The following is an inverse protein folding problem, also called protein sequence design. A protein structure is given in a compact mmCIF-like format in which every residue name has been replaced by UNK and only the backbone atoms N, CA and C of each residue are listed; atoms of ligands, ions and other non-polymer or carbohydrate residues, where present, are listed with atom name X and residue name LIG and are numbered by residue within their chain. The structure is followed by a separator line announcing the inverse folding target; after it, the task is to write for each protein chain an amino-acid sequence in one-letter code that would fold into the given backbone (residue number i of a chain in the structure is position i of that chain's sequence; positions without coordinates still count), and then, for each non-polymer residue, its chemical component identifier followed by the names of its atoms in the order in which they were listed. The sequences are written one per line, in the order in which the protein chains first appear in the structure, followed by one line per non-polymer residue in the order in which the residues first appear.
data_IF_439763106453
#
_entry.id   IF_439763106453
#
_cell.length_a   1.000
_cell.length_b   1.000
_cell.length_c   1.000
_cell.angle_alpha   90.00
_cell.angle_beta   90.00
_cell.angle_gamma   90.00
#
_symmetry.space_group_name_H-M   'P 1'
#
loop_
_entity.id
_entity.type
_entity.pdbx_description
1 polymer ?
#
# COMPACT_ATOMS: atom_id res chain seq x y z
N UNK A 1 41.69 31.85 6.02
CA UNK A 1 41.51 30.69 5.53
C UNK A 1 39.75 30.68 5.02
N UNK A 2 39.79 30.77 3.32
CA UNK A 2 38.41 31.37 2.67
C UNK A 2 38.33 30.58 2.35
N UNK A 3 36.58 30.01 2.22
CA UNK A 3 36.12 28.48 1.51
C UNK A 3 35.50 29.27 0.04
N UNK A 4 35.99 29.28 -1.16
CA UNK A 4 35.08 29.63 -2.34
C UNK A 4 33.79 29.23 -2.18
N UNK A 5 32.67 29.16 -1.93
CA UNK A 5 31.37 28.70 -2.05
C UNK A 5 30.87 28.54 -3.52
N UNK A 6 31.01 28.08 -4.35
CA UNK A 6 30.78 27.55 -5.42
C UNK A 6 29.39 27.79 -5.63
N UNK A 7 29.34 28.53 -6.91
CA UNK A 7 27.64 28.73 -7.32
C UNK A 7 27.07 27.91 -7.88
N UNK A 8 27.37 26.56 -7.45
CA UNK A 8 26.52 25.73 -8.14
C UNK A 8 25.06 25.50 -7.98
N UNK A 9 24.41 26.19 -6.99
CA UNK A 9 23.23 26.31 -6.39
C UNK A 9 22.21 27.03 -6.86
N UNK A 10 22.09 27.86 -8.11
CA UNK A 10 20.96 28.24 -8.93
C UNK A 10 20.29 27.50 -10.45
N UNK A 11 21.26 26.53 -10.86
CA UNK A 11 21.11 25.91 -11.83
C UNK A 11 20.35 24.13 -11.20
N UNK A 12 20.98 23.75 -10.45
CA UNK A 12 20.85 22.18 -9.81
C UNK A 12 19.16 22.28 -9.38
N UNK A 13 18.42 23.37 -8.73
CA UNK A 13 16.97 23.19 -8.58
C UNK A 13 16.22 23.03 -9.70
N UNK A 14 16.54 24.33 -10.88
CA UNK A 14 15.90 24.60 -12.04
C UNK A 14 15.98 23.39 -12.54
N UNK A 15 17.03 22.66 -12.81
CA UNK A 15 17.51 21.27 -13.75
C UNK A 15 16.78 20.19 -13.11
N UNK A 16 16.92 20.27 -11.78
CA UNK A 16 16.06 18.77 -11.07
C UNK A 16 14.42 19.13 -11.09
N UNK A 17 13.76 20.30 -11.11
CA UNK A 17 12.76 20.59 -11.61
C UNK A 17 11.77 20.39 -12.85
N UNK A 18 13.12 20.43 -13.93
CA UNK A 18 12.93 20.64 -15.08
C UNK A 18 12.81 18.89 -15.15
N UNK A 19 14.16 18.20 -14.85
CA UNK A 19 13.81 16.77 -14.85
C UNK A 19 12.85 16.03 -14.27
N UNK A 20 11.91 16.68 -13.30
CA UNK A 20 11.14 15.58 -12.43
C UNK A 20 10.02 15.72 -13.13
N UNK A 21 9.40 17.51 -14.32
CA UNK A 21 8.59 17.76 -14.96
C UNK A 21 8.61 16.88 -16.06
N UNK A 22 9.90 16.96 -16.67
CA UNK A 22 9.74 15.62 -18.03
C UNK A 22 9.61 14.69 -17.56
N UNK A 23 9.75 13.78 -16.15
CA UNK A 23 9.44 12.44 -15.59
C UNK A 23 8.12 12.00 -15.74
N UNK A 24 7.44 13.07 -15.24
CA UNK A 24 5.69 12.92 -15.09
C UNK A 24 5.77 13.39 -16.58
N UNK A 25 5.69 13.63 -17.28
CA UNK A 25 4.94 14.14 -18.95
C UNK A 25 5.74 12.78 -19.64
N UNK A 26 6.70 11.86 -19.30
CA UNK A 26 7.28 10.92 -20.08
C UNK A 26 6.20 9.75 -19.60
N UNK A 27 5.74 9.91 -18.66
CA UNK A 27 5.08 8.47 -17.82
C UNK A 27 3.64 8.90 -18.13
N UNK A 28 3.15 10.15 -18.08
CA UNK A 28 1.80 10.68 -18.77
C UNK A 28 1.86 10.64 -20.04
N UNK A 29 2.70 10.36 -21.25
CA UNK A 29 3.18 10.00 -22.68
C UNK A 29 2.85 8.90 -22.67
N UNK A 30 3.85 8.00 -22.25
CA UNK A 30 3.93 6.58 -22.10
C UNK A 30 2.22 5.94 -22.11
N UNK A 31 1.67 6.19 -20.55
CA UNK A 31 0.75 5.60 -20.29
C UNK A 31 -0.79 6.25 -21.45
N UNK A 32 -0.64 7.22 -22.37
CA UNK A 32 -1.77 7.66 -23.46
C UNK A 32 -1.29 6.93 -24.53
N UNK A 33 0.07 6.88 -24.98
CA UNK A 33 -0.06 6.52 -25.79
C UNK A 33 -0.39 4.74 -25.80
N UNK A 34 -0.05 3.76 -24.55
CA UNK A 34 -0.56 2.70 -24.22
C UNK A 34 -1.65 2.62 -24.50
N UNK A 35 -2.16 3.34 -23.58
CA UNK A 35 -4.27 3.77 -24.02
C UNK A 35 -4.75 3.84 -25.42
N UNK A 36 -4.01 4.68 -26.13
CA UNK A 36 -4.50 5.03 -27.79
C UNK A 36 -4.03 3.73 -28.50
N UNK A 37 -2.90 3.20 -28.35
CA UNK A 37 -2.84 1.97 -29.51
C UNK A 37 -3.62 0.47 -28.66
N UNK A 38 -4.52 0.68 -28.31
CA UNK A 38 -5.13 -0.44 -27.75
C UNK A 38 -4.03 -1.86 -27.26
N UNK A 39 -2.76 -1.30 -26.88
CA UNK A 39 -1.85 -2.09 -26.30
C UNK A 39 -2.14 -2.22 -24.83
N UNK A 40 -2.77 -0.95 -24.15
CA UNK A 40 -3.11 -1.65 -22.85
C UNK A 40 -2.97 -3.27 -22.35
N UNK A 41 -3.74 -3.50 -22.91
CA UNK A 41 -3.95 -5.23 -22.54
C UNK A 41 -2.63 -6.45 -23.13
N UNK A 42 -2.05 -5.52 -23.55
CA UNK A 42 -1.03 -6.02 -24.42
C UNK A 42 0.81 -5.77 -23.74
N UNK A 43 0.70 -5.02 -22.99
CA UNK A 43 1.70 -4.68 -22.44
C UNK A 43 2.10 -5.80 -20.84
N UNK A 44 0.81 -6.88 -21.11
CA UNK A 44 1.44 -7.69 -19.76
C UNK A 44 1.96 -8.82 -19.89
N UNK A 45 2.80 -8.39 -21.54
CA UNK A 45 4.12 -9.80 -21.44
C UNK A 45 4.85 -8.95 -21.66
N UNK A 46 6.04 -9.62 -20.18
CA UNK A 46 6.13 -10.63 -20.17
C UNK A 46 6.41 -10.45 -18.45
N UNK A 47 5.79 -10.15 -17.63
CA UNK A 47 5.72 -10.49 -16.23
C UNK A 47 4.39 -10.70 -15.85
N UNK A 48 3.65 -11.61 -16.16
CA UNK A 48 2.73 -12.11 -16.03
C UNK A 48 2.44 -11.78 -14.73
N UNK A 49 2.04 -10.39 -13.25
CA UNK A 49 1.34 -10.60 -12.36
C UNK A 49 -0.25 -11.25 -12.45
N UNK A 50 -0.18 -12.54 -12.08
CA UNK A 50 -1.48 -13.09 -12.68
C UNK A 50 -2.41 -12.15 -11.97
N UNK A 51 -3.33 -11.40 -12.82
CA UNK A 51 -4.65 -10.92 -12.58
C UNK A 51 -5.59 -12.51 -12.84
N UNK A 52 -5.19 -13.25 -11.49
CA UNK A 52 -5.72 -14.20 -11.69
C UNK A 52 -8.00 -13.63 -11.60
N UNK A 53 -7.82 -14.30 -13.27
CA UNK A 53 -9.59 -14.63 -12.94
C UNK A 53 -9.62 -15.60 -12.18
N UNK A 54 -10.50 -15.82 -11.08
CA UNK A 54 -10.82 -16.61 -10.03
C UNK A 54 -10.54 -17.94 -10.36
N UNK A 55 -9.27 -18.46 -9.77
CA UNK A 55 -8.95 -20.09 -10.37
C UNK A 55 -7.54 -20.15 -8.96
N UNK A 56 -7.90 -20.72 -7.72
CA UNK A 56 -7.30 -20.81 -6.57
C UNK A 56 -6.05 -21.05 -6.69
N UNK A 57 -5.49 -19.98 -6.20
CA UNK A 57 -3.97 -20.51 -5.51
C UNK A 57 -3.71 -19.73 -4.52
N UNK A 58 -4.44 -20.13 -3.71
CA UNK A 58 -3.93 -19.35 -2.08
C UNK A 58 -2.24 -19.14 -1.99
N UNK A 59 -1.78 -18.10 -2.40
CA UNK A 59 -0.54 -17.76 -1.84
C UNK A 59 -1.00 -17.47 -0.40
N UNK A 60 -0.02 -18.10 0.72
CA UNK A 60 -0.67 -17.86 2.33
C UNK A 60 -0.74 -16.20 2.47
N UNK A 61 -1.92 -15.89 2.46
CA UNK A 61 -2.60 -14.18 2.69
C UNK A 61 -1.62 -14.27 4.15
N UNK A 62 -1.05 -13.95 4.28
CA UNK A 62 -0.49 -13.24 5.88
C UNK A 62 -2.38 -13.07 7.08
N UNK A 63 -2.25 -13.58 7.56
CA UNK A 63 -3.87 -13.49 8.53
C UNK A 63 -3.83 -12.16 9.61
N UNK A 64 -2.77 -11.99 9.60
CA UNK A 64 -2.49 -10.18 9.44
C UNK A 64 -3.11 -8.96 8.93
N UNK A 65 -3.07 -9.47 7.40
CA UNK A 65 -2.89 -8.25 6.50
C UNK A 65 -4.93 -8.46 6.23
N UNK A 66 -5.15 -9.97 5.96
CA UNK A 66 -6.70 -10.36 6.32
C UNK A 66 -7.24 -9.76 7.06
N UNK A 67 -7.18 -9.48 8.41
CA UNK A 67 -7.65 -9.31 9.04
C UNK A 67 -7.20 -7.40 9.59
N UNK A 68 -6.28 -6.95 9.07
CA UNK A 68 -6.18 -5.23 8.51
C UNK A 68 -6.94 -4.87 7.50
N UNK A 69 -7.50 -5.66 6.56
CA UNK A 69 -8.45 -5.18 5.34
C UNK A 69 -10.07 -5.50 5.62
N UNK A 70 -10.36 -6.10 6.50
CA UNK A 70 -11.60 -6.22 7.08
C UNK A 70 -11.72 -4.67 7.78
N UNK A 71 -10.91 -4.05 8.24
CA UNK A 71 -10.86 -2.70 9.25
C UNK A 71 -10.57 -1.63 8.09
N UNK A 72 -10.39 -1.73 7.46
CA UNK A 72 -10.35 -0.75 6.16
C UNK A 72 -11.51 -0.78 4.87
N UNK A 73 -12.63 0.03 4.76
CA UNK A 73 -13.67 0.67 3.64
C UNK A 73 -12.43 0.52 2.30
N UNK A 74 -13.35 -0.02 1.56
CA UNK A 74 -13.38 -0.08 -0.13
C UNK A 74 -14.18 0.87 -0.09
N UNK A 75 -13.82 2.05 -1.04
CA UNK A 75 -15.16 2.51 -1.46
C UNK A 75 -14.32 2.98 -3.01
N UNK A 76 -15.18 3.99 -3.71
CA UNK A 76 -15.03 4.28 -4.93
C UNK A 76 -14.45 5.67 -5.37
N UNK A 77 -13.73 6.23 -5.47
CA UNK A 77 -12.80 7.52 -5.30
C UNK A 77 -14.17 8.63 -5.94
N UNK A 78 -14.88 8.78 -6.81
CA UNK A 78 -15.85 9.34 -7.20
C UNK A 78 -16.94 9.45 -5.88
N UNK A 79 -16.90 8.69 -4.80
CA UNK A 79 -18.08 8.88 -3.70
C UNK A 79 -17.06 9.92 -2.98
N UNK A 80 -15.89 10.28 -2.70
CA UNK A 80 -15.32 10.54 -1.72
C UNK A 80 -16.25 12.53 -2.05
N UNK A 81 -16.57 12.62 -1.15
CA UNK A 81 -17.31 14.12 -1.13
C UNK A 81 -16.11 15.02 -0.04
N UNK A 82 -15.09 15.10 -1.14
CA UNK A 82 -13.84 16.15 -0.15
C UNK A 82 -13.65 17.07 -1.12
N UNK A 83 -12.87 18.27 -0.52
CA UNK A 83 -13.61 19.67 -0.91
C UNK A 83 -12.49 19.65 -1.82
N UNK A 84 -10.85 18.85 -2.14
CA UNK A 84 -9.42 18.95 -2.34
C UNK A 84 -8.99 17.37 -2.16
N UNK A 85 -9.80 16.37 -2.62
CA UNK A 85 -9.17 14.95 -2.64
C UNK A 85 -7.64 14.86 -3.36
N UNK A 86 -6.82 13.92 -3.27
CA UNK A 86 -5.32 13.86 -3.54
C UNK A 86 -5.33 13.16 -4.87
N UNK A 87 -5.01 13.87 -6.03
CA UNK A 87 -4.79 13.52 -7.35
C UNK A 87 -4.63 12.39 -7.70
N UNK A 88 -3.20 11.80 -6.69
CA UNK A 88 -2.38 10.66 -7.26
C UNK A 88 -2.31 9.94 -6.47
N UNK A 89 -2.64 8.24 -6.44
CA UNK A 89 -2.24 7.15 -5.62
C UNK A 89 -0.05 7.29 -5.02
N UNK A 90 -0.07 7.64 -4.06
CA UNK A 90 1.34 7.74 -3.56
C UNK A 90 2.13 6.57 -3.76
N UNK A 91 1.70 5.13 -4.04
CA UNK A 91 2.29 4.01 -3.79
C UNK A 91 2.94 3.84 -5.34
N UNK A 92 1.80 4.08 -6.49
CA UNK A 92 2.01 3.28 -8.09
C UNK A 92 1.91 4.45 -8.38
N UNK A 93 1.87 5.93 -8.23
CA UNK A 93 1.65 7.48 -8.76
C UNK A 93 0.98 7.54 -10.24
N UNK A 94 -0.04 6.71 -9.89
CA UNK A 94 -1.01 6.99 -10.86
C UNK A 94 -2.23 7.85 -10.47
N UNK A 95 -2.62 8.73 -11.38
CA UNK A 95 -3.76 9.42 -11.55
C UNK A 95 -5.48 8.82 -10.73
N UNK A 96 -6.29 9.14 -9.71
CA UNK A 96 -7.23 8.53 -9.40
C UNK A 96 -8.26 9.09 -10.26
N UNK A 97 -9.03 7.63 -10.69
CA UNK A 97 -10.43 7.92 -11.76
C UNK A 97 -11.64 7.63 -10.96
N UNK A 98 -12.70 8.37 -11.24
CA UNK A 98 -13.55 7.80 -10.42
C UNK A 98 -13.92 7.07 -10.28
N UNK A 99 -13.91 5.85 -10.66
CA UNK A 99 -14.56 4.41 -10.33
C UNK A 99 -13.32 3.74 -9.94
N UNK A 100 -12.39 4.42 -9.85
CA UNK A 100 -11.44 3.71 -9.13
C UNK A 100 -11.45 2.87 -7.60
N UNK A 101 -11.53 1.82 -6.99
CA UNK A 101 -11.63 1.08 -5.82
C UNK A 101 -10.37 1.91 -4.99
N UNK A 102 -10.69 2.67 -3.84
CA UNK A 102 -9.68 3.18 -3.37
C UNK A 102 -9.97 2.15 -1.53
N UNK A 103 -8.70 2.68 -1.14
CA UNK A 103 -8.83 2.31 0.44
C UNK A 103 -8.09 3.84 0.91
N UNK A 104 -9.26 3.84 1.93
CA UNK A 104 -9.03 5.18 2.89
C UNK A 104 -8.23 4.74 4.33
N UNK A 105 -7.53 4.91 4.97
CA UNK A 105 -7.42 4.80 6.50
C UNK A 105 -7.75 5.72 7.31
N UNK A 106 -8.43 5.04 8.13
CA UNK A 106 -9.17 5.41 9.13
C UNK A 106 -8.18 6.45 10.37
N UNK A 107 -7.33 6.19 10.14
CA UNK A 107 -6.12 6.60 11.50
C UNK A 107 -5.67 8.30 11.03
N UNK A 108 -5.44 8.21 9.85
CA UNK A 108 -4.10 8.98 9.23
C UNK A 108 -5.06 9.63 7.45
N UNK A 109 -6.10 9.51 7.09
CA UNK A 109 -7.19 9.39 6.47
C UNK A 109 -6.39 10.00 5.01
N UNK A 110 -5.53 9.05 4.40
CA UNK A 110 -4.49 8.56 3.81
C UNK A 110 -5.08 8.02 2.59
N UNK A 111 -4.82 8.18 1.05
CA UNK A 111 -6.07 7.32 0.35
C UNK A 111 -5.06 6.82 -0.78
N UNK A 112 -5.72 5.48 -0.94
CA UNK A 112 -4.43 4.51 -2.00
C UNK A 112 -5.36 3.87 -2.46
N UNK A 113 -5.15 3.29 -3.98
CA UNK A 113 -6.17 2.21 -4.86
C UNK A 113 -5.95 0.99 -3.11
N UNK A 114 -6.77 0.32 -3.77
CA UNK A 114 -7.39 -0.94 -2.63
C UNK A 114 -6.05 -1.83 -3.07
N UNK A 115 -5.66 -1.90 -4.73
CA UNK A 115 -5.13 -3.01 -5.24
C UNK A 115 -3.08 -3.05 -4.31
N UNK A 116 -3.01 -0.93 -4.17
CA UNK A 116 -1.56 -1.05 -3.93
C UNK A 116 -1.81 -1.05 -2.47
N UNK A 117 -2.45 -0.62 -1.43
CA UNK A 117 -2.23 -0.99 -0.39
C UNK A 117 -2.62 -2.33 -0.05
N UNK A 118 -3.61 -3.15 -0.44
CA UNK A 118 -3.88 -4.56 0.06
C UNK A 118 -2.01 -4.85 -0.38
N UNK A 119 -1.51 -5.05 -1.77
CA UNK A 119 -0.28 -5.64 -2.13
C UNK A 119 0.64 -5.30 -0.90
N UNK A 120 0.89 -3.78 -0.14
CA UNK A 120 1.79 -3.54 0.64
C UNK A 120 1.24 -3.88 1.91
N UNK A 121 0.05 -4.17 2.31
CA UNK A 121 -0.42 -5.39 3.48
C UNK A 121 0.17 -6.84 3.46
N UNK A 122 0.00 -7.18 2.03
CA UNK A 122 0.62 -8.69 1.93
C UNK A 122 2.50 -8.59 1.80
N UNK A 123 3.10 -7.83 2.08
CA UNK A 123 4.45 -7.64 2.40
C UNK A 123 4.74 -7.38 3.73
N UNK A 124 3.44 -7.70 4.60
CA UNK A 124 3.93 -7.68 6.14
C UNK A 124 3.69 -6.46 6.57
N UNK A 125 3.76 -5.35 5.39
CA UNK A 125 4.01 -3.47 6.06
C UNK A 125 1.85 -3.26 6.48
N UNK A 126 2.18 -2.78 8.01
CA UNK A 126 1.10 -2.64 9.21
C UNK A 126 1.05 -0.51 9.40
N UNK A 127 2.01 -0.04 8.00
CA UNK A 127 1.83 0.71 8.49
C UNK A 127 1.36 1.86 7.29
N UNK A 128 1.30 2.88 7.26
CA UNK A 128 0.78 4.07 5.77
C UNK A 128 2.05 4.39 5.27
N UNK A 129 2.16 4.13 3.80
CA UNK A 129 3.00 4.36 2.95
C UNK A 129 3.69 5.95 3.36
N UNK A 130 2.72 7.05 3.79
CA UNK A 130 2.83 8.66 3.17
C UNK A 130 3.40 8.56 5.03
N UNK A 131 2.90 7.91 5.88
CA UNK A 131 3.55 8.70 7.20
C UNK A 131 3.37 7.73 8.46
N UNK A 132 3.54 6.73 8.08
CA UNK A 132 3.92 5.22 8.79
C UNK A 132 3.10 5.69 9.67
N UNK A 133 1.98 6.21 9.88
CA UNK A 133 1.23 5.79 11.07
C UNK A 133 0.65 4.16 11.18
N UNK A 134 0.76 3.72 11.99
CA UNK A 134 0.12 2.13 11.97
C UNK A 134 -1.23 1.94 11.58
N UNK A 135 -1.74 0.98 11.02
CA UNK A 135 -3.10 0.94 10.78
C UNK A 135 -3.70 0.39 11.83
N UNK A 136 -3.18 -0.04 12.80
CA UNK A 136 -4.41 -0.31 14.12
C UNK A 136 -3.68 0.64 15.33
N UNK A 137 -4.54 1.27 16.28
CA UNK A 137 -4.33 2.66 16.97
C UNK A 137 -3.64 1.35 17.88
N UNK A 138 -3.46 1.71 19.54
CA UNK A 138 -2.71 1.33 19.99
C UNK A 138 -3.57 0.73 20.92
N UNK A 139 -4.97 1.64 21.28
CA UNK A 139 -6.00 0.63 21.91
C UNK A 139 -6.24 -0.31 21.40
N UNK A 140 -6.55 -0.69 19.96
CA UNK A 140 -7.01 -1.90 19.61
C UNK A 140 -5.93 -2.94 19.49
N UNK A 141 -4.45 -2.91 19.50
CA UNK A 141 -3.65 -3.67 19.63
C UNK A 141 -3.69 -4.98 20.36
N UNK A 142 -4.29 -5.14 21.59
CA UNK A 142 -4.04 -5.98 22.72
C UNK A 142 -5.59 -6.98 21.59
N UNK A 143 -6.80 -6.41 21.38
CA UNK A 143 -8.08 -7.27 20.48
C UNK A 143 -7.26 -7.93 19.77
N UNK A 144 -6.66 -6.76 18.62
CA UNK A 144 -6.32 -7.21 17.26
C UNK A 144 -5.45 -8.23 17.96
N UNK A 145 -4.17 -8.50 18.27
CA UNK A 145 -3.31 -9.57 18.81
C UNK A 145 -3.71 -10.82 19.32
N UNK A 146 -4.82 -10.50 20.19
CA UNK A 146 -5.87 -11.58 20.68
C UNK A 146 -6.02 -12.34 19.19
N UNK A 147 -7.00 -11.42 18.22
CA UNK A 147 -8.21 -12.16 17.17
C UNK A 147 -6.87 -12.29 15.94
N UNK A 148 -5.84 -12.26 16.05
CA UNK A 148 -4.65 -13.03 15.58
C UNK A 148 -4.23 -14.50 15.74
N UNK A 149 -4.15 -14.36 17.61
CA UNK A 149 -4.02 -15.73 17.60
C UNK A 149 -4.89 -16.45 17.47
N UNK A 150 -6.28 -16.02 17.82
CA UNK A 150 -7.35 -17.45 17.36
C UNK A 150 -7.18 -17.57 15.95
N UNK A 151 -6.93 -16.68 15.17
CA UNK A 151 -7.08 -16.77 13.29
C UNK A 151 -5.78 -17.78 12.91
N UNK A 152 -4.80 -17.54 13.67
CA UNK A 152 -3.39 -19.15 13.33
C UNK A 152 -3.47 -19.95 13.89
N UNK A 153 -4.52 -20.51 14.30
CA UNK A 153 -4.60 -21.40 14.64
C UNK A 153 -3.25 -21.68 16.04
N UNK A 154 -2.49 -21.11 16.27
CA UNK A 154 -1.25 -21.47 17.35
C UNK A 154 -1.62 -21.69 18.59
N UNK A 155 -2.93 -21.80 19.19
CA UNK A 155 -3.15 -22.29 20.53
C UNK A 155 -3.33 -23.65 20.96
N UNK A 156 -2.70 -24.19 19.72
CA UNK A 156 -2.52 -26.06 20.06
C UNK A 156 -1.54 -26.51 20.52
N UNK A 157 -0.19 -25.78 20.99
CA UNK A 157 0.81 -26.40 20.88
C UNK A 157 1.40 -25.50 22.65
N UNK A 158 0.87 -24.78 22.91
CA UNK A 158 1.43 -24.24 24.43
C UNK A 158 0.28 -25.21 25.84
N UNK A 159 0.11 -26.13 25.38
CA UNK A 159 -0.92 -26.58 26.51
C UNK A 159 0.54 -27.63 27.26
N UNK A 160 1.57 -28.18 27.02
CA UNK A 160 2.59 -29.29 27.41
C UNK A 160 3.71 -28.65 28.03
N UNK A 161 3.91 -27.00 28.77
CA UNK A 161 4.80 -27.02 29.82
C UNK A 161 4.17 -26.17 30.84
N UNK A 162 3.75 -26.81 31.32
CA UNK A 162 3.52 -26.36 33.02
C UNK A 162 4.62 -27.39 33.45
N UNK A 163 5.11 -26.85 34.80
CA UNK A 163 5.73 -27.42 35.57
C UNK A 163 5.27 -29.02 36.48
N UNK A 164 5.78 -30.30 36.18
CA UNK A 164 5.17 -31.31 36.70
C UNK A 164 5.66 -31.22 38.43
N UNK A 165 4.62 -30.58 39.03
CA UNK A 165 4.79 -30.90 40.83
C UNK A 165 4.27 -32.33 41.26
N UNK A 166 5.31 -33.11 41.41
CA UNK A 166 5.58 -34.20 41.92
C UNK A 166 5.76 -33.81 43.37
N UNK A 167 4.50 -33.71 44.17
CA UNK A 167 4.59 -33.56 45.76
C UNK A 167 4.36 -35.15 46.00
N UNK A 168 4.85 -36.01 47.03
CA UNK A 168 5.26 -37.29 47.87
C UNK A 168 6.72 -37.05 48.46
#
# INVERSE_FOLDING_TARGET
MGFPMGYSDLFLPKLLVYLLTILGFIRKSISTVFSLLGLGDFLETEMAYPNRMDSGSEQPKSVSAALIRELLPVVKFSDLNELDPPENCAVCLYEFNGDDKIRRLTNCRHIFHRNCLDRWMDHDQKTCPLCRSRFIPEELQEAFNDKLSMASGISDFYGEYLPITTGL
#
